data_IF_179136162632
#
_entry.id   IF_179136162632
#
_cell.length_a   1.000
_cell.length_b   1.000
_cell.length_c   1.000
_cell.angle_alpha   90.00
_cell.angle_beta   90.00
_cell.angle_gamma   90.00
#
_symmetry.space_group_name_H-M   'P 1'
#
loop_
_entity.id
_entity.type
_entity.pdbx_description
1 polymer ?
#
# COMPACT_ATOMS: atom_id res chain seq x y z
N UNK A 1 -8.30 36.30 10.67
CA UNK A 1 -8.14 34.51 12.09
C UNK A 1 -7.54 33.62 11.11
N UNK A 2 -5.99 33.15 12.40
CA UNK A 2 -5.14 32.07 11.87
C UNK A 2 -5.72 30.74 11.87
N UNK A 3 -5.80 30.17 10.25
CA UNK A 3 -6.89 28.71 10.47
C UNK A 3 -6.29 27.22 11.18
N UNK A 4 -6.29 27.22 11.69
CA UNK A 4 -5.54 26.22 12.72
C UNK A 4 -5.34 24.93 11.77
N UNK A 5 -6.13 23.91 11.10
CA UNK A 5 -5.80 23.44 9.81
C UNK A 5 -5.24 23.40 9.18
N UNK A 6 -4.53 24.89 8.66
CA UNK A 6 -3.13 25.60 7.76
C UNK A 6 -2.21 25.57 8.43
N UNK A 7 -2.13 25.65 9.74
CA UNK A 7 -0.64 25.40 11.02
C UNK A 7 -0.35 23.98 10.22
N UNK A 8 -1.28 23.32 10.75
CA UNK A 8 -1.19 21.66 11.03
C UNK A 8 -0.84 21.11 9.50
N UNK A 9 -0.84 21.25 8.40
CA UNK A 9 -0.99 21.35 7.20
C UNK A 9 0.68 21.66 6.67
N UNK A 10 1.13 23.08 7.25
CA UNK A 10 2.25 23.23 7.04
C UNK A 10 3.33 22.89 7.37
N UNK A 11 2.64 22.43 9.04
CA UNK A 11 4.01 21.42 9.54
C UNK A 11 3.79 19.87 9.22
N UNK A 12 3.15 19.36 8.29
CA UNK A 12 3.08 18.41 7.58
C UNK A 12 3.92 18.42 6.44
N UNK A 13 3.87 19.29 5.80
CA UNK A 13 4.59 19.88 4.68
C UNK A 13 5.94 19.50 4.79
N UNK A 14 6.48 20.66 6.14
CA UNK A 14 7.58 20.56 6.58
C UNK A 14 8.23 19.30 6.57
N UNK A 15 7.75 18.72 7.52
CA UNK A 15 7.99 17.63 7.77
C UNK A 15 8.71 16.29 6.41
N UNK A 16 7.46 16.41 5.52
CA UNK A 16 7.59 15.14 4.62
C UNK A 16 8.87 16.11 3.43
N UNK A 17 9.14 17.54 3.69
CA UNK A 17 9.80 18.31 2.82
C UNK A 17 10.40 17.38 1.62
N UNK A 18 11.77 16.65 2.52
CA UNK A 18 12.70 15.86 1.85
C UNK A 18 12.09 14.66 1.10
N UNK A 19 11.06 13.82 1.71
CA UNK A 19 10.68 12.93 0.40
C UNK A 19 9.76 13.27 -0.22
N UNK A 20 9.17 14.67 -0.58
CA UNK A 20 8.63 15.28 -1.96
C UNK A 20 9.52 15.59 -2.49
N UNK A 21 10.85 16.28 -2.12
CA UNK A 21 11.26 16.67 -3.01
C UNK A 21 12.30 15.76 -3.46
N UNK A 22 12.31 14.44 -3.04
CA UNK A 22 13.51 13.21 -3.37
C UNK A 22 12.85 12.88 -4.77
N UNK A 23 11.25 12.96 -5.18
CA UNK A 23 10.32 12.49 -5.83
C UNK A 23 11.06 13.20 -7.68
N UNK A 24 11.69 14.32 -7.02
CA UNK A 24 12.08 14.53 -8.56
C UNK A 24 13.66 14.63 -9.03
N UNK A 25 14.62 13.92 -7.89
CA UNK A 25 15.51 12.70 -8.14
C UNK A 25 15.30 11.50 -8.86
N UNK A 26 14.59 11.06 -7.91
CA UNK A 26 14.04 9.79 -7.76
C UNK A 26 12.91 9.62 -8.25
N UNK A 27 12.76 9.23 -9.60
CA UNK A 27 10.97 9.16 -9.44
C UNK A 27 10.22 7.74 -9.23
N UNK A 28 10.75 7.31 -7.75
CA UNK A 28 10.01 6.65 -7.26
C UNK A 28 8.73 6.89 -6.59
N UNK A 29 7.73 6.30 -6.74
CA UNK A 29 6.34 6.73 -5.99
C UNK A 29 5.30 5.58 -5.72
N UNK A 30 5.16 6.29 -4.62
CA UNK A 30 4.21 5.57 -3.73
C UNK A 30 3.44 4.18 -3.97
N UNK A 31 2.84 4.61 -5.63
CA UNK A 31 1.58 4.04 -6.76
C UNK A 31 1.32 2.65 -6.67
N UNK A 32 2.64 1.51 -6.69
CA UNK A 32 2.80 0.23 -6.17
C UNK A 32 2.26 -0.22 -5.03
N UNK A 33 2.48 0.89 -3.81
CA UNK A 33 2.35 0.22 -2.59
C UNK A 33 0.11 0.65 -2.73
N UNK A 34 0.09 2.07 -2.62
CA UNK A 34 -1.31 2.59 -3.02
C UNK A 34 -2.17 0.78 -3.26
N UNK A 35 -1.39 1.05 -4.87
CA UNK A 35 -1.90 -0.30 -5.50
C UNK A 35 -2.61 -1.73 -4.52
N UNK A 36 -1.30 -2.03 -4.34
CA UNK A 36 -1.64 -3.42 -3.17
C UNK A 36 -2.72 -2.62 -1.83
N UNK A 37 -2.87 -1.95 -1.74
CA UNK A 37 -3.48 -1.04 -0.14
C UNK A 37 -4.73 -1.25 -0.82
N UNK A 38 -5.05 -0.57 -1.91
CA UNK A 38 -6.59 -0.47 -2.47
C UNK A 38 -7.19 -2.19 -2.78
N UNK A 39 -5.86 -3.00 -3.88
CA UNK A 39 -6.52 -3.91 -3.59
C UNK A 39 -7.15 -5.20 -2.63
N UNK A 40 -6.11 -5.24 -1.49
CA UNK A 40 -6.18 -5.50 -0.22
C UNK A 40 -7.77 -5.37 0.43
N UNK A 41 -7.81 -3.66 0.44
CA UNK A 41 -9.28 -2.94 0.86
C UNK A 41 -10.25 -3.55 -0.01
N UNK A 42 -10.25 -4.35 -1.66
CA UNK A 42 -11.20 -4.42 -2.18
C UNK A 42 -11.34 -5.79 -1.52
N UNK A 43 -10.33 -6.32 -1.41
CA UNK A 43 -10.53 -8.49 -0.61
C UNK A 43 -11.44 -8.50 0.70
N UNK A 44 -11.33 -6.93 0.97
CA UNK A 44 -12.21 -6.91 2.71
C UNK A 44 -13.60 -6.81 2.28
N UNK A 45 -13.66 -5.99 1.45
CA UNK A 45 -14.89 -5.58 0.91
C UNK A 45 -15.77 -6.39 0.83
N UNK A 46 -15.26 -7.45 -0.95
CA UNK A 46 -15.94 -8.68 -1.58
C UNK A 46 -16.36 -9.63 -0.13
N UNK A 47 -15.56 -9.67 0.70
CA UNK A 47 -15.83 -10.68 2.09
C UNK A 47 -16.79 -10.40 2.78
N UNK A 48 -17.17 -9.01 3.06
CA UNK A 48 -17.91 -7.74 4.45
C UNK A 48 -17.10 -8.44 5.26
N UNK A 49 -16.06 -7.74 5.50
CA UNK A 49 -14.88 -7.76 6.66
C UNK A 49 -14.58 -9.48 6.81
N UNK A 50 -13.61 -9.70 7.55
CA UNK A 50 -13.22 -10.90 8.10
C UNK A 50 -13.13 -10.85 9.68
N UNK A 51 -13.84 -12.08 10.66
CA UNK A 51 -13.98 -11.65 11.89
C UNK A 51 -12.27 -12.35 12.35
N UNK A 52 -11.70 -13.37 11.31
CA UNK A 52 -10.66 -13.77 11.84
C UNK A 52 -9.58 -13.07 10.92
N UNK A 53 -8.26 -12.72 11.76
CA UNK A 53 -7.28 -11.48 10.74
C UNK A 53 -5.97 -12.67 10.07
N UNK A 54 -6.17 -13.95 10.27
CA UNK A 54 -5.23 -14.91 9.90
C UNK A 54 -5.55 -15.63 8.25
N UNK A 55 -7.26 -15.65 8.30
CA UNK A 55 -7.93 -15.92 7.21
C UNK A 55 -8.18 -14.78 6.08
N UNK A 56 -7.49 -13.50 6.73
CA UNK A 56 -7.48 -12.76 5.80
C UNK A 56 -6.55 -12.43 4.93
N UNK A 57 -5.32 -12.77 5.66
CA UNK A 57 -4.41 -12.80 5.83
C UNK A 57 -3.73 -13.68 4.41
N UNK A 58 -4.26 -15.17 4.42
CA UNK A 58 -4.32 -16.13 3.46
C UNK A 58 -4.88 -16.00 2.62
N UNK A 59 -5.63 -15.11 2.47
CA UNK A 59 -6.73 -14.55 1.18
C UNK A 59 -6.01 -13.34 0.75
N UNK A 60 -5.08 -12.72 1.51
CA UNK A 60 -4.39 -11.57 0.22
C UNK A 60 -2.89 -12.54 -0.10
N UNK A 61 -2.61 -13.42 0.31
CA UNK A 61 -1.22 -14.45 0.01
C UNK A 61 -1.30 -14.77 -1.30
N UNK A 62 -2.81 -15.57 -0.82
CA UNK A 62 -3.73 -16.60 -2.25
C UNK A 62 -3.57 -15.68 -3.38
N UNK A 63 -4.04 -14.35 -3.46
CA UNK A 63 -4.49 -13.56 -4.35
C UNK A 63 -3.42 -13.03 -5.02
N UNK A 64 -2.10 -12.68 -4.60
CA UNK A 64 -0.49 -12.36 -4.42
C UNK A 64 -0.49 -13.28 -5.60
N UNK A 65 -0.13 -13.67 -6.78
CA UNK A 65 0.40 -14.13 -7.54
C UNK A 65 1.85 -14.26 -6.52
N UNK A 66 2.27 -16.04 -6.13
CA UNK A 66 3.69 -16.38 -6.06
C UNK A 66 3.91 -16.76 -7.82
N UNK A 67 5.07 -15.90 -7.71
CA UNK A 67 5.64 -16.66 -9.49
C UNK A 67 5.63 -18.48 -9.54
N UNK A 68 4.85 -18.64 -9.27
CA UNK A 68 4.45 -20.20 -9.58
C UNK A 68 5.54 -20.38 -11.35
N UNK A 69 6.74 -19.65 -11.01
CA UNK A 69 7.49 -20.62 -11.92
C UNK A 69 8.41 -21.23 -11.23
N UNK A 70 8.09 -22.38 -11.44
CA UNK A 70 8.89 -23.79 -11.74
C UNK A 70 8.29 -25.10 -11.64
N UNK A 71 7.56 -25.24 -12.72
CA UNK A 71 7.32 -26.18 -13.05
C UNK A 71 8.50 -26.86 -14.18
N UNK A 72 8.90 -28.16 -13.69
CA UNK A 72 9.93 -28.74 -14.66
C UNK A 72 11.46 -28.37 -14.36
N UNK A 73 12.16 -29.36 -13.47
CA UNK A 73 13.09 -30.28 -13.61
C UNK A 73 13.41 -31.73 -13.36
N UNK A 74 12.89 -32.75 -13.98
CA UNK A 74 12.61 -34.25 -13.93
C UNK A 74 13.67 -34.60 -13.13
N UNK A 75 14.02 -35.46 -11.76
CA UNK A 75 14.72 -36.91 -11.98
C UNK A 75 13.93 -37.34 -10.73
#
# INVERSE_FOLDING_TARGET
EEIPEFKELLHILSNWREEILNYFDYRITNGFVEGKNNRIKTIKRMAYGYRNLDNFRLRILATSPKSVRSQFHTY
#
